data_IF_507300163420
#
_entry.id   IF_507300163420
#
_cell.length_a   1.000
_cell.length_b   1.000
_cell.length_c   1.000
_cell.angle_alpha   90.00
_cell.angle_beta   90.00
_cell.angle_gamma   90.00
#
_symmetry.space_group_name_H-M   'P 1'
#
loop_
_entity.id
_entity.type
_entity.pdbx_description
1 polymer ?
#
# COMPACT_ATOMS: atom_id res chain seq x y z
N UNK A 1 1.31 -6.20 -1.41
CA UNK A 1 0.09 -4.73 -1.18
C UNK A 1 -0.15 -4.59 -2.44
N UNK A 2 1.33 -4.04 -3.81
CA UNK A 2 0.48 -3.76 -5.40
C UNK A 2 -0.57 -5.66 -6.05
N UNK A 3 -0.25 -6.31 -5.73
CA UNK A 3 -0.61 -7.89 -6.36
C UNK A 3 -2.28 -7.97 -5.82
N UNK A 4 -2.17 -7.28 -4.18
CA UNK A 4 -3.34 -7.60 -3.18
C UNK A 4 -5.05 -6.65 -3.90
N UNK A 5 -4.48 -5.18 -4.52
CA UNK A 5 -4.99 -4.14 -5.18
C UNK A 5 -5.94 -4.65 -6.15
N UNK A 6 -4.72 -5.07 -6.89
CA UNK A 6 -4.92 -6.20 -8.42
C UNK A 6 -5.50 -6.77 -8.78
N UNK A 7 -6.05 -7.78 -7.66
CA UNK A 7 -6.60 -8.74 -7.47
C UNK A 7 -8.31 -8.42 -7.28
N UNK A 8 -9.02 -8.41 -8.69
CA UNK A 8 -10.36 -8.11 -8.95
C UNK A 8 -11.61 -8.58 -7.68
N UNK A 9 -10.90 -9.61 -6.95
CA UNK A 9 -12.12 -9.90 -5.56
C UNK A 9 -12.01 -8.69 -4.24
N UNK A 10 -10.51 -8.32 -4.34
CA UNK A 10 -10.10 -7.20 -3.60
C UNK A 10 -10.51 -5.56 -3.77
N UNK A 11 -9.65 -5.83 -5.07
CA UNK A 11 -10.10 -3.97 -5.71
C UNK A 11 -11.64 -3.63 -5.71
N UNK A 12 -12.32 -4.94 -6.31
CA UNK A 12 -13.88 -3.88 -6.30
C UNK A 12 -14.02 -4.14 -5.08
N UNK A 13 -13.84 -4.22 -3.70
CA UNK A 13 -14.12 -4.00 -2.75
C UNK A 13 -13.48 -2.79 -1.98
N UNK A 14 -12.79 -2.17 -2.56
CA UNK A 14 -12.21 -0.66 -2.34
C UNK A 14 -12.62 -0.02 -2.42
N UNK A 15 -13.13 1.37 -2.52
CA UNK A 15 -13.37 2.56 -2.90
C UNK A 15 -12.22 3.23 -3.97
N UNK A 16 -12.69 3.48 -4.94
CA UNK A 16 -11.68 4.24 -6.28
C UNK A 16 -10.71 4.99 -5.57
N UNK A 17 -11.03 5.53 -5.18
CA UNK A 17 -9.82 6.80 -3.76
C UNK A 17 -8.78 5.87 -2.85
N UNK A 18 -9.58 5.08 -2.56
CA UNK A 18 -8.43 4.35 -1.14
C UNK A 18 -7.57 3.25 -2.47
N UNK A 19 -8.02 2.74 -3.48
CA UNK A 19 -7.37 1.79 -4.76
C UNK A 19 -6.18 3.12 -4.92
N UNK A 20 -6.61 4.14 -5.58
CA UNK A 20 -5.41 5.42 -5.83
C UNK A 20 -4.65 5.60 -5.11
N UNK A 21 -5.14 5.77 -3.92
CA UNK A 21 -4.11 5.89 -2.69
C UNK A 21 -3.09 4.77 -2.51
N UNK A 22 -3.46 3.53 -2.56
CA UNK A 22 -2.50 2.64 -2.39
C UNK A 22 -1.66 2.67 -3.60
N UNK A 23 -1.85 2.67 -4.65
CA UNK A 23 -1.34 2.45 -6.27
C UNK A 23 -0.17 3.73 -5.77
N UNK A 24 -0.59 5.27 -5.78
CA UNK A 24 0.56 5.94 -5.93
C UNK A 24 1.64 5.63 -4.24
N UNK A 25 0.86 5.59 -3.27
CA UNK A 25 2.28 5.24 -2.10
C UNK A 25 2.89 4.23 -2.87
N UNK A 26 2.62 3.28 -3.33
CA UNK A 26 3.75 2.00 -3.89
C UNK A 26 4.13 2.81 -5.18
N UNK A 27 3.93 3.31 -5.97
CA UNK A 27 5.07 3.79 -7.12
C UNK A 27 5.73 4.96 -6.53
N UNK A 28 5.36 5.69 -5.20
CA UNK A 28 6.69 6.70 -5.01
C UNK A 28 7.18 5.60 -3.66
N UNK A 29 7.38 4.42 -3.30
CA UNK A 29 7.96 3.66 -2.77
C UNK A 29 9.04 3.30 -3.63
N UNK A 30 8.39 2.60 -5.11
CA UNK A 30 9.37 2.16 -5.81
C UNK A 30 9.95 3.16 -6.17
N UNK A 31 9.97 4.64 -6.71
CA UNK A 31 10.58 5.63 -7.01
C UNK A 31 11.79 6.07 -5.82
N UNK A 32 11.19 6.26 -4.69
CA UNK A 32 12.28 6.05 -3.78
C UNK A 32 13.29 4.69 -3.61
N UNK A 33 12.83 3.51 -3.43
CA UNK A 33 13.96 2.00 -3.43
C UNK A 33 14.71 2.54 -4.67
N UNK A 34 14.40 2.69 -6.11
CA UNK A 34 15.04 3.13 -7.35
C UNK A 34 16.30 4.09 -7.10
N UNK A 35 16.11 5.43 -6.50
CA UNK A 35 16.94 6.62 -5.94
C UNK A 35 17.66 6.15 -5.08
N UNK A 36 17.42 5.04 -3.82
CA UNK A 36 18.13 5.01 -2.73
C UNK A 36 18.14 3.19 -2.34
N UNK A 37 18.82 2.97 -3.78
CA UNK A 37 19.48 1.98 -3.56
C UNK A 37 20.61 1.56 -2.63
N UNK A 38 20.91 2.36 -1.98
CA UNK A 38 22.54 2.08 -1.24
C UNK A 38 21.69 2.83 0.14
N UNK A 39 20.46 2.87 0.73
CA UNK A 39 19.97 3.07 1.79
C UNK A 39 20.51 2.29 2.86
N UNK A 40 20.47 2.94 4.28
CA UNK A 40 20.72 2.07 5.57
C UNK A 40 19.28 1.51 5.64
N UNK A 41 19.46 0.70 6.58
CA UNK A 41 18.36 -0.46 6.99
C UNK A 41 17.56 -0.29 7.83
N UNK A 42 17.32 1.04 8.66
CA UNK A 42 16.48 1.92 9.05
C UNK A 42 15.67 2.66 8.27
N UNK A 43 16.60 3.30 7.36
CA UNK A 43 15.61 4.24 5.87
C UNK A 43 14.89 3.48 5.28
N UNK A 44 14.98 2.17 4.77
CA UNK A 44 14.40 1.09 4.64
C UNK A 44 13.27 0.59 5.66
N UNK A 45 13.23 0.22 6.76
CA UNK A 45 12.33 -0.11 7.61
C UNK A 45 11.52 1.31 7.57
N UNK A 46 11.65 2.68 8.01
CA UNK A 46 11.19 3.74 7.42
C UNK A 46 10.03 4.13 6.68
N UNK A 47 11.09 3.77 5.11
CA UNK A 47 9.89 3.86 3.62
C UNK A 47 8.45 2.47 3.96
N UNK A 48 9.66 1.32 5.10
CA UNK A 48 8.21 0.36 5.22
C UNK A 48 7.19 0.65 5.88
N UNK A 49 7.07 0.86 6.26
CA UNK A 49 6.57 1.61 7.71
C UNK A 49 5.60 2.99 7.38
N UNK A 50 6.00 3.90 6.24
CA UNK A 50 5.41 4.90 5.56
C UNK A 50 4.21 4.02 4.99
N UNK A 51 4.83 3.15 4.44
CA UNK A 51 3.75 1.98 3.09
C UNK A 51 2.69 1.92 3.54
N UNK A 52 3.21 1.02 4.34
CA UNK A 52 2.27 0.18 5.93
C UNK A 52 1.12 1.15 6.17
N UNK A 53 1.21 1.99 6.45
CA UNK A 53 0.79 3.13 7.49
C UNK A 53 -0.56 3.51 6.91
N UNK A 54 0.07 4.08 5.25
CA UNK A 54 -1.55 4.20 4.60
C UNK A 54 -2.35 2.78 4.10
N UNK A 55 -1.87 1.54 3.90
CA UNK A 55 -1.96 -0.08 3.31
C UNK A 55 -3.01 -0.67 4.62
N UNK A 56 -2.16 -0.39 5.48
CA UNK A 56 -2.77 -1.50 6.44
C UNK A 56 -4.56 -0.91 7.19
N UNK A 57 -5.07 0.52 7.26
CA UNK A 57 -5.92 0.65 7.89
C UNK A 57 -7.27 0.66 6.72
N UNK A 58 -6.65 0.73 5.15
CA UNK A 58 -7.78 0.79 3.93
C UNK A 58 -7.77 -0.75 4.17
N UNK A 59 -6.72 -1.47 4.00
CA UNK A 59 -7.34 -3.19 4.38
C UNK A 59 -7.74 -3.54 5.07
N UNK A 60 -7.54 -3.41 6.67
CA UNK A 60 -8.72 -3.41 8.07
C UNK A 60 -10.02 -2.94 7.37
N UNK A 61 -10.33 -1.68 6.97
CA UNK A 61 -12.01 -1.29 6.20
C UNK A 61 -12.41 -2.44 5.65
N UNK A 62 -11.82 -3.15 4.56
CA UNK A 62 -12.20 -3.76 3.45
C UNK A 62 -12.70 -4.61 4.30
N UNK A 63 -11.71 -5.43 5.32
CA UNK A 63 -12.24 -6.82 5.98
C UNK A 63 -13.60 -6.77 6.72
N UNK A 64 -13.26 -5.66 7.68
CA UNK A 64 -14.53 -5.11 8.42
C UNK A 64 -15.61 -5.14 7.61
N UNK A 65 -16.00 -4.64 6.04
CA UNK A 65 -17.24 -4.30 5.00
C UNK A 65 -17.45 -5.97 4.87
N UNK A 66 -16.49 -6.44 4.44
CA UNK A 66 -17.10 -7.89 4.29
C UNK A 66 -17.57 -8.93 5.12
N UNK A 67 -17.59 -8.34 6.44
CA UNK A 67 -18.32 -9.84 7.25
C UNK A 67 -19.76 -8.94 8.05
N UNK A 68 -20.68 -8.45 6.85
CA UNK A 68 -21.97 -8.24 7.39
C UNK A 68 -23.07 -8.86 5.91
#
# INVERSE_FOLDING_TARGET
MRNTIRDDKIGEKLPAADKKKIEDSVEEAIQWLDANQLAEADEFEDKMKELESVCNPIIAKMYQGAGG
#
